data_IF_050185368434
#
_entry.id   IF_050185368434
#
_cell.length_a   1.000
_cell.length_b   1.000
_cell.length_c   1.000
_cell.angle_alpha   90.00
_cell.angle_beta   90.00
_cell.angle_gamma   90.00
#
_symmetry.space_group_name_H-M   'P 1'
#
loop_
_entity.id
_entity.type
_entity.pdbx_description
1 polymer ?
#
# COMPACT_ATOMS: atom_id res chain seq x y z
N UNK A 1 36.31 5.52 -7.91
CA UNK A 1 36.53 6.21 -6.92
C UNK A 1 35.07 5.64 -6.07
N UNK A 2 34.62 5.22 -5.54
CA UNK A 2 34.58 4.19 -3.94
C UNK A 2 33.39 5.20 -3.16
N UNK A 3 32.74 4.50 -2.38
CA UNK A 3 32.67 3.27 -1.74
C UNK A 3 31.59 2.46 -1.83
N UNK A 4 32.16 1.11 -1.68
CA UNK A 4 31.27 -0.23 -1.32
C UNK A 4 31.43 -0.08 -0.13
N UNK A 5 30.24 -0.15 0.83
CA UNK A 5 29.94 -0.16 2.51
C UNK A 5 29.25 -1.51 2.22
N UNK A 6 29.86 -2.95 1.40
CA UNK A 6 29.84 -4.21 2.47
C UNK A 6 28.61 -4.07 3.21
N UNK A 7 27.82 -4.72 3.26
CA UNK A 7 27.25 -5.79 4.29
C UNK A 7 27.06 -7.26 3.89
N UNK A 8 28.23 -8.13 4.12
CA UNK A 8 27.79 -9.10 4.44
C UNK A 8 26.92 -9.70 5.53
N UNK A 9 25.74 -9.50 4.99
CA UNK A 9 25.16 -9.85 6.29
C UNK A 9 24.69 -11.44 6.06
N UNK A 10 25.22 -12.29 6.84
CA UNK A 10 24.94 -13.72 7.09
C UNK A 10 23.83 -14.75 7.36
N UNK A 11 22.75 -14.88 6.09
CA UNK A 11 21.49 -15.34 6.37
C UNK A 11 20.44 -14.90 7.36
N UNK A 12 20.33 -13.64 7.09
CA UNK A 12 18.84 -12.95 7.82
C UNK A 12 18.34 -12.11 6.42
N UNK A 13 18.12 -12.96 5.36
CA UNK A 13 17.01 -12.36 4.69
C UNK A 13 15.70 -11.83 5.28
N UNK A 14 16.28 -10.89 5.82
CA UNK A 14 15.15 -9.41 6.66
C UNK A 14 14.39 -9.49 4.99
N UNK A 15 13.83 -10.64 4.56
CA UNK A 15 12.06 -10.02 3.36
C UNK A 15 11.27 -8.48 4.64
N UNK A 16 12.15 -7.44 4.03
CA UNK A 16 11.28 -6.29 4.82
C UNK A 16 10.34 -5.97 3.74
N UNK A 17 8.81 -7.00 4.30
CA UNK A 17 7.75 -7.16 3.24
C UNK A 17 6.88 -6.00 4.06
N UNK A 18 7.51 -4.82 3.44
CA UNK A 18 6.15 -3.75 3.61
C UNK A 18 5.26 -3.39 2.65
N UNK A 19 4.27 -3.40 2.85
CA UNK A 19 2.72 -3.13 2.33
C UNK A 19 2.91 -2.30 0.81
N UNK A 20 2.82 -2.90 -0.02
CA UNK A 20 3.18 -2.61 -1.21
C UNK A 20 1.77 -2.48 -2.34
N UNK A 21 1.85 -1.56 -2.77
CA UNK A 21 0.78 -0.63 -3.79
C UNK A 21 0.11 -1.78 -5.05
N UNK A 22 -1.09 -2.10 -4.64
CA UNK A 22 -1.89 -2.84 -5.79
C UNK A 22 -2.26 -2.28 -6.90
N UNK A 23 -1.46 -2.52 -7.94
CA UNK A 23 -1.53 -1.81 -9.77
C UNK A 23 -0.77 -0.64 -9.55
N UNK A 24 -0.93 -0.04 -10.97
CA UNK A 24 0.01 1.62 -11.46
C UNK A 24 -1.26 2.22 -11.64
N UNK A 25 -0.57 3.41 -11.55
CA UNK A 25 -1.29 4.99 -11.92
C UNK A 25 -1.81 5.14 -13.46
N UNK A 26 -2.52 5.16 -14.21
CA UNK A 26 -2.99 5.12 -14.88
C UNK A 26 -3.74 6.60 -15.25
N UNK A 27 -4.26 7.05 -14.26
CA UNK A 27 -4.90 8.46 -14.14
C UNK A 27 -4.60 8.96 -12.65
N UNK A 28 -4.37 10.50 -12.51
CA UNK A 28 -4.55 11.78 -11.85
C UNK A 28 -5.98 11.21 -10.89
N UNK A 29 -5.88 11.15 -9.80
CA UNK A 29 -7.22 10.91 -8.77
C UNK A 29 -7.55 9.60 -8.59
N UNK A 30 -6.57 8.40 -9.37
CA UNK A 30 -7.13 7.19 -9.26
C UNK A 30 -6.57 6.51 -7.79
N UNK A 31 -7.69 5.93 -7.21
CA UNK A 31 -7.51 5.24 -5.81
C UNK A 31 -6.93 3.83 -5.64
N UNK A 32 -5.89 3.52 -5.37
CA UNK A 32 -5.34 2.05 -5.42
C UNK A 32 -5.19 1.28 -3.77
N UNK A 33 -5.57 0.56 -3.78
CA UNK A 33 -5.57 -0.34 -2.63
C UNK A 33 -3.61 -0.71 -2.21
N UNK A 34 -3.60 -0.82 -0.94
CA UNK A 34 -2.42 -1.91 -0.39
C UNK A 34 -2.87 -3.36 -0.06
N UNK A 35 -1.71 -3.98 -0.84
CA UNK A 35 -1.61 -5.48 -0.58
C UNK A 35 -2.01 -6.00 0.77
N UNK A 36 -1.45 -5.66 1.72
CA UNK A 36 -1.69 -5.98 3.04
C UNK A 36 -2.02 -5.42 4.27
N UNK A 37 -1.93 -4.15 3.97
CA UNK A 37 -2.30 -3.16 5.37
C UNK A 37 -3.57 -2.87 4.89
N UNK A 38 -4.63 -2.89 5.54
CA UNK A 38 -6.05 -2.26 5.04
C UNK A 38 -6.24 -0.55 5.39
N UNK A 39 -5.72 -0.92 6.45
CA UNK A 39 -5.39 0.65 6.80
C UNK A 39 -5.12 1.88 5.81
N UNK A 40 -4.50 1.76 4.61
CA UNK A 40 -3.69 2.37 4.04
C UNK A 40 -4.71 2.21 2.27
N UNK A 41 -4.20 3.47 1.95
CA UNK A 41 -4.73 3.50 0.45
C UNK A 41 -3.66 4.66 -0.14
N UNK A 42 -3.73 4.62 -1.49
CA UNK A 42 -3.10 5.73 -2.33
C UNK A 42 -3.77 6.30 -3.06
N UNK A 43 -3.57 7.64 -3.61
CA UNK A 43 -3.90 8.40 -4.30
C UNK A 43 -2.89 8.94 -5.83
N UNK A 44 -3.48 8.65 -7.33
CA UNK A 44 -2.70 9.11 -7.35
C UNK A 44 -2.30 10.59 -7.88
N UNK A 45 -0.92 11.02 -7.75
CA UNK A 45 -0.98 12.19 -8.53
C UNK A 45 -0.70 12.69 -10.21
N UNK A 46 -0.87 14.18 -10.51
CA UNK A 46 -0.27 14.47 -11.64
C UNK A 46 0.85 13.43 -12.10
N UNK A 47 1.77 12.47 -12.08
CA UNK A 47 3.09 12.51 -12.45
C UNK A 47 2.73 11.36 -12.50
N UNK A 48 1.60 10.72 -12.13
CA UNK A 48 1.18 9.14 -11.79
C UNK A 48 1.93 7.87 -10.91
N UNK A 49 2.10 9.21 -9.45
CA UNK A 49 2.98 8.23 -8.66
C UNK A 49 1.78 8.32 -7.37
N UNK A 50 2.03 6.63 -6.89
CA UNK A 50 0.86 6.86 -5.84
C UNK A 50 1.99 7.13 -4.72
N UNK A 51 0.89 8.42 -4.31
CA UNK A 51 0.62 8.97 -3.11
C UNK A 51 0.20 8.34 -1.92
N UNK A 52 0.69 7.90 -0.58
CA UNK A 52 -0.07 7.33 0.48
C UNK A 52 -0.77 7.99 1.39
N UNK A 53 -1.99 7.02 1.80
CA UNK A 53 -2.60 7.80 2.82
C UNK A 53 -3.03 6.58 3.43
N UNK A 54 -3.26 7.52 4.75
CA UNK A 54 -3.72 6.45 6.03
C UNK A 54 -4.84 6.76 6.11
N UNK A 55 -5.90 5.58 6.49
CA UNK A 55 -7.01 6.00 6.98
C UNK A 55 -7.69 6.26 8.41
N UNK A 56 -8.74 7.13 8.84
CA UNK A 56 -9.04 6.98 10.39
C UNK A 56 -8.20 6.23 11.81
N UNK A 57 -8.12 6.45 12.53
CA UNK A 57 -8.22 5.26 13.27
C UNK A 57 -9.44 4.72 13.66
N UNK A 58 -9.04 3.00 13.43
CA UNK A 58 -10.04 2.00 13.33
C UNK A 58 -11.10 2.18 12.07
N UNK A 59 -10.48 2.51 10.86
CA UNK A 59 -11.21 2.31 9.35
C UNK A 59 -9.84 1.31 8.68
N UNK A 60 -10.92 0.70 7.63
CA UNK A 60 -9.89 0.62 6.76
C UNK A 60 -10.37 0.52 5.17
N UNK A 61 -9.75 0.64 4.25
CA UNK A 61 -9.72 1.35 2.75
C UNK A 61 -11.06 0.36 2.40
N UNK A 62 -12.08 0.36 1.76
CA UNK A 62 -12.77 -0.14 1.11
C UNK A 62 -12.47 0.47 -0.51
N UNK A 63 -12.05 -0.82 -1.23
CA UNK A 63 -11.84 -0.92 -2.98
C UNK A 63 -12.28 -0.49 -3.34
N UNK A 64 -14.05 -0.76 -3.49
CA UNK A 64 -15.20 -1.21 -3.99
C UNK A 64 -15.54 0.57 -3.98
N UNK A 65 -15.96 0.43 -2.75
CA UNK A 65 -16.71 2.16 -2.46
C UNK A 65 -15.97 3.53 -2.41
N UNK A 66 -14.33 3.20 -2.28
CA UNK A 66 -13.29 4.40 -2.68
C UNK A 66 -12.90 4.96 -1.46
N UNK A 67 -13.73 4.53 0.01
CA UNK A 67 -13.71 5.78 1.15
C UNK A 67 -13.10 4.64 2.40
N UNK A 68 -12.55 5.32 3.50
CA UNK A 68 -12.46 4.52 4.94
C UNK A 68 -13.88 4.11 5.33
N UNK A 69 -13.73 2.36 5.55
CA UNK A 69 -15.04 2.29 6.44
C UNK A 69 -14.53 1.22 7.14
N UNK A 70 -15.30 0.97 7.77
CA UNK A 70 -15.68 -0.34 9.40
C UNK A 70 -14.96 -1.26 8.62
N UNK A 71 -14.08 -2.36 9.27
CA UNK A 71 -13.77 -3.11 8.94
C UNK A 71 -14.87 -4.38 8.84
N UNK A 72 -15.87 -4.59 9.01
CA UNK A 72 -16.67 -5.46 9.10
C UNK A 72 -17.41 -5.27 7.52
N UNK A 73 -18.06 -4.15 7.26
CA UNK A 73 -18.33 -3.68 5.99
C UNK A 73 -17.08 -3.78 4.93
N UNK A 74 -16.17 -3.46 4.92
CA UNK A 74 -15.04 -3.87 3.87
C UNK A 74 -15.20 -5.11 3.26
N UNK A 75 -15.41 -5.33 1.84
CA UNK A 75 -15.97 -6.17 0.82
C UNK A 75 -14.92 -7.25 1.34
N UNK A 76 -14.46 -8.48 1.40
CA UNK A 76 -13.30 -9.06 1.12
C UNK A 76 -12.74 -9.42 -0.12
N UNK A 77 -13.03 -9.35 -0.98
CA UNK A 77 -12.06 -9.65 -2.46
C UNK A 77 -11.22 -7.74 -2.54
N UNK A 78 -11.50 -6.94 -1.51
CA UNK A 78 -10.20 -5.79 -1.58
C UNK A 78 -8.92 -7.01 -1.08
N UNK A 79 -7.57 -5.91 -2.07
CA UNK A 79 -6.51 -7.14 -1.62
C UNK A 79 -5.67 -7.20 -0.76
N UNK A 80 -6.12 -6.49 0.33
CA UNK A 80 -5.56 -6.47 1.89
C UNK A 80 -6.33 -7.15 2.60
N UNK A 81 -7.43 -7.58 2.13
CA UNK A 81 -8.47 -8.54 2.97
C UNK A 81 -8.00 -10.31 2.67
N UNK A 82 -6.95 -10.47 2.23
CA UNK A 82 -6.48 -12.20 2.43
C UNK A 82 -6.67 -13.06 3.14
#
# INVERSE_FOLDING_TARGET
>A
MKKIMTVAVLLISTVISNAEVVGDCANEGQYLADSKDCTIFYVCDAMKKPQRHDCPPGLEYDCIRQICNYPDSVPGNCPCKK
#
